data_IF_627233242003
#
_entry.id   IF_627233242003
#
_cell.length_a   1.000
_cell.length_b   1.000
_cell.length_c   1.000
_cell.angle_alpha   90.00
_cell.angle_beta   90.00
_cell.angle_gamma   90.00
#
_symmetry.space_group_name_H-M   'P 1'
#
loop_
_entity.id
_entity.type
_entity.pdbx_description
1 polymer ?
#
# COMPACT_ATOMS: atom_id res chain seq x y z
N UNK A 1 -10.06 -36.63 -45.76
CA UNK A 1 -9.66 -35.50 -44.43
C UNK A 1 -9.20 -34.10 -44.78
N UNK A 2 -9.32 -33.08 -44.86
CA UNK A 2 -8.58 -31.89 -45.95
C UNK A 2 -8.50 -31.01 -44.56
N UNK A 3 -7.50 -30.73 -44.19
CA UNK A 3 -6.95 -29.70 -43.22
C UNK A 3 -6.24 -27.98 -43.80
N UNK A 4 -7.26 -27.35 -43.00
CA UNK A 4 -7.36 -26.18 -43.59
C UNK A 4 -6.57 -25.08 -42.81
N UNK A 5 -5.56 -24.77 -43.19
CA UNK A 5 -5.22 -23.49 -42.19
C UNK A 5 -5.78 -21.75 -42.53
N UNK A 6 -6.25 -21.17 -41.08
CA UNK A 6 -7.22 -20.17 -41.16
C UNK A 6 -6.26 -19.48 -39.66
N UNK A 7 -6.07 -17.89 -40.33
CA UNK A 7 -5.65 -16.93 -39.90
C UNK A 7 -6.55 -16.71 -38.18
N UNK A 8 -6.14 -16.42 -36.93
CA UNK A 8 -7.20 -16.18 -36.22
C UNK A 8 -7.25 -14.60 -36.08
N UNK A 9 -8.83 -14.01 -36.36
CA UNK A 9 -8.70 -12.79 -36.59
C UNK A 9 -8.86 -11.30 -35.50
N UNK A 10 -8.70 -12.49 -34.16
CA UNK A 10 -8.01 -11.31 -32.90
C UNK A 10 -6.63 -10.89 -32.81
N UNK A 11 -5.52 -12.30 -32.58
CA UNK A 11 -4.67 -12.29 -32.75
C UNK A 11 -3.08 -12.60 -33.70
N UNK A 12 -3.75 -13.05 -34.92
CA UNK A 12 -3.29 -13.33 -36.01
C UNK A 12 -2.86 -14.78 -36.18
N UNK A 13 -2.67 -15.35 -34.92
CA UNK A 13 -1.93 -17.19 -35.11
C UNK A 13 -3.39 -17.76 -35.99
N UNK A 14 -2.02 -18.77 -36.61
CA UNK A 14 -2.48 -19.59 -37.65
C UNK A 14 -3.04 -21.10 -36.95
N UNK A 15 -4.48 -21.15 -37.11
CA UNK A 15 -5.45 -22.31 -36.92
C UNK A 15 -5.66 -23.61 -37.55
N UNK A 16 -5.08 -24.46 -37.32
CA UNK A 16 -5.65 -25.95 -38.33
C UNK A 16 -6.73 -26.65 -38.11
N UNK A 17 -7.97 -26.25 -38.86
CA UNK A 17 -9.29 -26.65 -39.00
C UNK A 17 -9.66 -27.26 -40.05
N UNK A 18 -10.84 -28.25 -39.54
CA UNK A 18 -11.39 -29.49 -40.40
C UNK A 18 -12.27 -28.95 -40.95
N UNK A 19 -12.77 -29.02 -42.38
CA UNK A 19 -14.17 -28.62 -42.78
C UNK A 19 -15.26 -29.09 -42.60
N UNK A 20 -15.19 -29.52 -41.41
CA UNK A 20 -16.41 -30.40 -40.38
C UNK A 20 -16.87 -29.08 -39.46
N UNK A 21 -15.85 -28.44 -39.19
CA UNK A 21 -15.25 -27.72 -37.94
C UNK A 21 -16.16 -26.14 -38.47
N UNK A 22 -17.29 -26.04 -37.49
CA UNK A 22 -17.80 -24.20 -37.73
C UNK A 22 -17.24 -23.70 -36.06
N UNK A 23 -17.02 -23.95 -35.35
CA UNK A 23 -16.52 -23.69 -34.40
C UNK A 23 -15.55 -23.90 -33.71
N UNK A 24 -14.12 -23.14 -33.91
CA UNK A 24 -13.22 -22.76 -32.98
C UNK A 24 -12.40 -22.33 -31.96
N UNK A 25 -12.01 -22.52 -31.23
CA UNK A 25 -11.22 -21.93 -30.01
C UNK A 25 -9.88 -21.57 -30.14
N UNK A 26 -9.00 -19.77 -30.47
CA UNK A 26 -7.68 -19.93 -30.67
C UNK A 26 -7.53 -20.40 -29.53
N UNK A 27 -6.07 -21.24 -29.24
CA UNK A 27 -5.32 -21.54 -28.15
C UNK A 27 -4.70 -19.98 -27.34
N UNK A 28 -4.40 -19.01 -28.52
CA UNK A 28 -2.96 -17.91 -28.01
C UNK A 28 -4.39 -17.27 -27.40
N UNK A 29 -5.10 -16.49 -27.78
CA UNK A 29 -5.85 -15.15 -27.36
C UNK A 29 -7.22 -15.78 -26.70
N UNK A 30 -7.83 -17.40 -26.54
CA UNK A 30 -8.61 -17.77 -25.62
C UNK A 30 -10.38 -17.11 -26.70
N UNK A 31 -9.97 -16.67 -27.92
CA UNK A 31 -11.51 -16.27 -28.24
C UNK A 31 -11.99 -17.36 -29.26
N UNK A 32 -13.08 -17.52 -29.26
CA UNK A 32 -13.98 -18.36 -30.09
C UNK A 32 -14.72 -17.89 -31.10
N UNK A 33 -14.09 -18.28 -32.14
CA UNK A 33 -14.33 -18.24 -33.37
C UNK A 33 -15.32 -19.04 -34.78
N UNK A 34 -15.93 -18.24 -35.05
CA UNK A 34 -17.30 -19.16 -36.05
C UNK A 34 -16.32 -18.97 -37.25
N UNK A 35 -15.89 -20.52 -38.05
CA UNK A 35 -15.09 -20.69 -39.37
C UNK A 35 -16.47 -20.67 -40.23
N UNK A 36 -16.46 -19.65 -41.04
CA UNK A 36 -17.09 -19.43 -42.36
C UNK A 36 -16.26 -20.01 -43.80
N UNK A 37 -16.98 -21.06 -43.95
CA UNK A 37 -16.53 -21.97 -45.08
C UNK A 37 -17.27 -21.37 -46.46
N UNK A 38 -15.94 -20.20 -46.90
CA UNK A 38 -16.96 -19.98 -48.64
C UNK A 38 -16.75 -20.79 -49.36
N UNK A 39 -16.81 -20.08 -50.64
CA UNK A 39 -16.65 -20.99 -52.33
C UNK A 39 -15.06 -20.71 -53.18
N UNK A 40 -14.61 -19.80 -52.53
CA UNK A 40 -13.48 -19.17 -53.01
C UNK A 40 -12.45 -19.00 -51.94
N UNK A 41 -13.17 -19.08 -50.12
CA UNK A 41 -12.24 -18.60 -49.16
C UNK A 41 -12.72 -19.10 -47.76
N UNK A 42 -12.11 -19.85 -46.98
CA UNK A 42 -12.26 -20.19 -45.69
C UNK A 42 -11.49 -18.75 -44.56
N UNK A 43 -12.57 -18.58 -43.88
CA UNK A 43 -12.61 -16.86 -43.66
C UNK A 43 -13.01 -17.17 -41.69
N UNK A 44 -12.27 -16.61 -40.47
CA UNK A 44 -13.13 -16.96 -39.25
C UNK A 44 -13.73 -15.37 -39.28
N UNK A 45 -14.83 -15.55 -38.48
CA UNK A 45 -15.34 -14.31 -37.98
C UNK A 45 -15.30 -13.88 -36.33
N UNK A 46 -15.18 -13.10 -35.75
CA UNK A 46 -15.13 -13.28 -34.54
C UNK A 46 -16.31 -13.29 -33.94
N UNK A 47 -16.85 -14.68 -33.23
CA UNK A 47 -18.64 -14.56 -32.54
C UNK A 47 -18.72 -13.79 -31.75
N UNK A 48 -19.65 -13.33 -31.68
CA UNK A 48 -19.84 -11.53 -30.46
C UNK A 48 -19.72 -12.02 -29.07
N UNK A 49 -18.96 -13.22 -28.67
CA UNK A 49 -19.31 -13.09 -27.34
C UNK A 49 -17.58 -11.94 -27.47
N UNK A 50 -18.11 -10.86 -26.67
CA UNK A 50 -17.25 -9.96 -25.93
C UNK A 50 -16.82 -10.98 -24.61
N UNK A 51 -15.16 -11.77 -24.45
CA UNK A 51 -14.89 -12.43 -23.45
C UNK A 51 -14.13 -11.04 -22.76
N UNK A 52 -14.89 -10.99 -20.96
CA UNK A 52 -13.33 -10.24 -20.47
C UNK A 52 -14.20 -8.79 -20.20
N UNK A 53 -14.91 -8.51 -20.63
CA UNK A 53 -15.45 -6.78 -20.06
C UNK A 53 -15.50 -6.81 -18.56
N UNK A 54 -16.30 -7.87 -17.76
CA UNK A 54 -16.78 -7.77 -16.16
C UNK A 54 -15.38 -8.08 -15.48
N UNK A 55 -14.83 -9.06 -16.53
CA UNK A 55 -13.10 -9.25 -15.45
C UNK A 55 -12.21 -8.21 -15.42
N UNK A 56 -12.20 -7.40 -16.18
CA UNK A 56 -11.51 -6.14 -16.86
C UNK A 56 -12.17 -5.18 -15.72
N UNK A 57 -13.60 -4.85 -15.30
CA UNK A 57 -14.11 -4.25 -14.92
C UNK A 57 -13.87 -4.28 -13.44
N UNK A 58 -14.01 -5.39 -12.96
CA UNK A 58 -13.35 -5.91 -11.42
C UNK A 58 -12.19 -5.52 -10.98
N UNK A 59 -11.33 -5.81 -12.27
CA UNK A 59 -9.68 -6.06 -11.93
C UNK A 59 -9.30 -4.71 -11.85
N UNK A 60 -9.47 -3.61 -12.63
CA UNK A 60 -9.59 -2.25 -12.12
C UNK A 60 -10.37 -1.52 -11.03
N UNK A 61 -11.08 -2.06 -10.39
CA UNK A 61 -11.67 -1.91 -9.26
C UNK A 61 -10.27 -2.11 -8.07
N UNK A 62 -10.44 -3.59 -8.17
CA UNK A 62 -9.12 -4.27 -7.40
C UNK A 62 -7.74 -3.38 -7.33
N UNK A 63 -7.18 -3.36 -8.23
CA UNK A 63 -6.26 -1.70 -8.55
C UNK A 63 -6.41 -0.60 -8.09
N UNK A 64 -7.44 -0.33 -8.20
CA UNK A 64 -8.21 1.12 -7.61
C UNK A 64 -7.49 1.25 -6.06
N UNK A 65 -8.61 0.17 -5.42
CA UNK A 65 -8.39 -0.06 -3.88
C UNK A 65 -6.47 -0.26 -3.61
N UNK A 66 -5.94 -1.27 -4.15
CA UNK A 66 -4.42 -0.84 -4.01
C UNK A 66 -3.59 0.04 -3.93
N UNK A 67 -3.95 0.67 -4.96
CA UNK A 67 -3.36 2.36 -5.18
C UNK A 67 -3.99 3.26 -4.25
N UNK A 68 -4.91 3.12 -3.96
CA UNK A 68 -5.58 3.88 -2.48
C UNK A 68 -4.72 3.59 -1.27
N UNK A 69 -4.21 2.25 -0.97
CA UNK A 69 -3.35 1.60 0.10
C UNK A 69 -1.81 2.44 0.05
N UNK A 70 -1.25 2.16 -1.48
CA UNK A 70 -0.30 2.41 -1.41
C UNK A 70 -0.30 4.35 -1.24
N UNK A 71 -1.01 5.10 -1.22
CA UNK A 71 -1.15 6.49 -1.50
C UNK A 71 -1.50 6.73 0.32
N UNK A 72 -2.41 6.21 0.66
CA UNK A 72 -2.16 6.14 2.31
C UNK A 72 -1.05 5.40 3.30
N UNK A 73 0.05 4.85 2.96
CA UNK A 73 0.86 4.15 3.44
C UNK A 73 2.28 5.67 3.33
N UNK A 74 1.89 6.15 2.15
CA UNK A 74 2.97 7.11 1.59
C UNK A 74 2.68 8.57 1.94
N UNK A 75 1.13 8.73 2.50
CA UNK A 75 1.01 9.84 3.03
C UNK A 75 1.63 9.62 4.64
N UNK A 76 1.13 8.51 4.95
CA UNK A 76 1.60 8.25 6.35
C UNK A 76 3.06 8.07 6.73
N UNK A 77 3.96 7.95 5.80
CA UNK A 77 5.17 7.74 6.08
C UNK A 77 5.61 9.69 6.50
N UNK A 78 4.82 10.43 4.73
CA UNK A 78 5.84 11.96 5.10
C UNK A 78 4.83 12.43 7.02
N UNK A 79 3.77 12.30 7.14
CA UNK A 79 3.56 12.47 8.39
C UNK A 79 4.22 11.72 9.74
N UNK A 80 4.53 10.75 9.59
CA UNK A 80 5.32 10.16 10.28
C UNK A 80 6.93 10.74 10.34
N UNK A 81 7.57 11.14 9.03
CA UNK A 81 8.96 12.07 8.94
C UNK A 81 8.66 13.33 10.16
N UNK A 82 7.20 14.00 9.38
CA UNK A 82 7.49 15.62 10.44
C UNK A 82 7.12 15.09 12.38
N UNK A 83 6.57 13.97 12.94
CA UNK A 83 6.46 13.35 13.91
C UNK A 83 7.69 13.35 14.66
N UNK A 84 8.53 11.96 14.05
CA UNK A 84 9.31 11.55 14.74
C UNK A 84 10.65 12.77 14.77
N UNK A 85 11.46 13.10 15.83
CA UNK A 85 12.42 13.49 15.86
C UNK A 85 13.48 12.93 14.64
N UNK A 86 13.89 13.46 13.91
CA UNK A 86 15.21 12.51 13.01
C UNK A 86 16.34 12.28 14.16
N UNK A 87 16.96 11.46 14.48
CA UNK A 87 18.25 11.12 15.08
C UNK A 87 19.04 11.28 14.09
N UNK A 88 20.25 12.43 13.91
CA UNK A 88 20.94 12.87 12.79
C UNK A 88 22.20 11.40 12.73
N UNK A 89 21.99 9.97 13.26
CA UNK A 89 22.45 8.77 12.60
C UNK A 89 21.45 8.13 12.05
N UNK A 90 21.80 8.13 10.61
CA UNK A 90 20.89 7.58 9.36
C UNK A 90 20.61 6.14 9.68
N UNK A 91 20.59 5.36 10.62
CA UNK A 91 20.17 4.17 11.20
C UNK A 91 18.72 4.11 11.69
N UNK A 92 18.19 3.78 10.69
CA UNK A 92 16.89 3.31 10.55
C UNK A 92 16.44 2.00 11.62
N UNK A 93 17.14 2.38 13.02
CA UNK A 93 16.74 1.27 13.89
C UNK A 93 15.54 1.48 14.39
N UNK A 94 14.55 0.57 14.52
CA UNK A 94 13.00 0.43 15.33
C UNK A 94 13.39 0.63 16.48
N UNK A 95 14.26 1.58 17.10
CA UNK A 95 14.50 1.46 18.52
C UNK A 95 13.66 2.23 19.00
N UNK A 96 12.99 1.86 19.62
CA UNK A 96 11.89 2.05 21.52
C UNK A 96 12.29 3.38 21.19
N UNK A 97 10.65 4.01 21.03
CA UNK A 97 10.07 4.98 21.58
C UNK A 97 10.40 5.91 22.76
N UNK A 98 10.97 4.74 23.86
CA UNK A 98 11.45 5.28 25.12
C UNK A 98 12.68 6.03 25.21
N UNK A 99 13.86 6.11 24.23
CA UNK A 99 14.76 6.85 24.19
C UNK A 99 14.66 8.49 24.00
N UNK A 100 12.98 8.83 23.94
CA UNK A 100 12.94 10.23 23.88
C UNK A 100 12.78 11.16 25.31
N UNK A 101 13.02 10.51 26.25
CA UNK A 101 12.46 10.92 27.82
C UNK A 101 13.79 10.89 28.31
N UNK A 102 15.03 10.09 28.12
CA UNK A 102 16.22 9.93 28.63
C UNK A 102 17.08 10.92 29.18
N UNK A 103 17.10 12.70 27.76
CA UNK A 103 17.73 13.75 28.37
C UNK A 103 16.84 14.64 29.02
N UNK A 104 15.64 14.70 29.20
CA UNK A 104 14.88 15.24 29.93
C UNK A 104 15.07 14.62 31.59
N UNK A 105 14.92 13.44 31.96
CA UNK A 105 15.61 12.94 33.52
C UNK A 105 16.66 12.95 33.88
N UNK A 106 17.98 13.00 32.69
CA UNK A 106 19.25 13.51 33.18
C UNK A 106 19.14 14.59 33.14
N UNK A 107 19.07 15.57 32.74
CA UNK A 107 18.95 17.22 33.05
C UNK A 107 18.29 17.38 34.72
N UNK A 108 17.43 16.74 35.01
CA UNK A 108 16.46 16.65 36.04
C UNK A 108 17.37 16.09 37.48
N UNK A 109 17.83 15.26 37.09
CA UNK A 109 19.54 14.36 37.78
C UNK A 109 20.21 15.37 37.99
N UNK A 110 20.54 15.33 36.91
CA UNK A 110 21.76 16.50 37.19
C UNK A 110 21.19 18.04 38.14
N UNK A 111 20.72 18.42 37.78
CA UNK A 111 20.07 19.62 38.32
C UNK A 111 20.05 19.18 40.05
N UNK A 112 19.28 18.18 40.25
CA UNK A 112 19.23 17.89 41.90
C UNK A 112 20.87 17.34 42.76
N UNK A 113 21.58 16.89 41.73
CA UNK A 113 22.94 16.82 42.15
C UNK A 113 23.96 18.33 42.29
N UNK A 114 23.69 18.91 41.91
CA UNK A 114 23.79 20.03 42.06
C UNK A 114 23.37 21.24 43.20
N UNK A 115 21.96 20.81 43.47
CA UNK A 115 21.40 21.68 45.14
C UNK A 115 21.91 21.79 46.18
N UNK A 116 22.63 20.76 46.60
CA UNK A 116 23.26 20.93 47.62
C UNK A 116 25.13 21.74 47.67
N UNK A 117 25.44 21.71 46.54
CA UNK A 117 26.80 22.97 46.69
C UNK A 117 26.08 24.30 47.37
N UNK A 118 26.34 25.22 47.81
CA UNK A 118 26.23 26.14 48.71
C UNK A 118 27.01 27.35 47.79
N UNK A 119 26.86 27.70 46.61
CA UNK A 119 26.95 29.03 46.01
C UNK A 119 25.87 29.25 45.33
N UNK A 120 25.72 30.57 45.28
CA UNK A 120 24.85 31.55 44.46
C UNK A 120 24.43 31.30 43.03
N UNK A 121 25.45 31.52 42.14
CA UNK A 121 26.03 30.93 41.27
C UNK A 121 25.25 29.46 40.50
N UNK A 122 25.39 28.25 41.59
CA UNK A 122 25.19 27.07 41.34
C UNK A 122 23.59 26.98 41.45
N UNK A 123 22.64 27.83 42.70
CA UNK A 123 22.11 27.44 43.06
C UNK A 123 21.23 28.32 41.59
N UNK A 124 20.98 28.91 40.61
CA UNK A 124 20.40 29.46 39.86
C UNK A 124 20.97 28.93 38.82
N UNK A 125 21.47 27.98 38.20
CA UNK A 125 22.17 27.25 37.33
C UNK A 125 21.39 25.62 37.42
N UNK A 126 20.57 25.32 38.70
CA UNK A 126 20.29 23.64 39.15
C UNK A 126 18.87 24.31 39.04
N UNK A 127 18.44 25.76 39.58
CA UNK A 127 17.10 25.82 39.24
C UNK A 127 16.52 25.64 37.64
N UNK A 128 17.45 26.27 36.89
CA UNK A 128 16.89 26.73 35.41
C UNK A 128 17.33 25.42 34.67
N UNK A 129 18.03 24.46 35.16
CA UNK A 129 18.27 22.98 34.56
C UNK A 129 16.94 22.34 34.61
N UNK A 130 16.46 22.14 36.12
CA UNK A 130 15.48 21.73 36.45
C UNK A 130 13.89 22.69 35.45
N UNK A 131 14.11 23.60 35.52
CA UNK A 131 12.64 24.17 34.67
C UNK A 131 13.21 23.61 33.01
N UNK A 132 13.94 23.77 32.14
CA UNK A 132 14.08 23.27 31.11
C UNK A 132 13.74 21.86 30.89
N UNK A 133 14.22 21.13 31.55
CA UNK A 133 13.97 19.58 31.84
C UNK A 133 12.83 19.13 31.78
N UNK A 134 12.08 19.86 32.72
CA UNK A 134 10.75 20.12 33.12
C UNK A 134 9.50 20.76 31.47
N UNK A 135 10.01 21.57 31.17
CA UNK A 135 9.84 22.14 29.57
C UNK A 135 9.84 21.41 28.61
N UNK A 136 11.12 20.72 28.63
CA UNK A 136 11.41 19.70 27.35
C UNK A 136 10.14 18.64 27.89
N UNK A 137 10.40 17.82 28.69
CA UNK A 137 9.48 16.75 29.47
C UNK A 137 7.92 17.15 28.70
N UNK A 138 7.51 18.07 29.32
CA UNK A 138 6.20 18.55 28.26
C UNK A 138 6.26 18.35 26.96
N UNK A 139 6.79 20.05 26.53
CA UNK A 139 6.83 19.28 24.88
C UNK A 139 7.39 18.14 24.56
N UNK A 140 8.07 17.22 24.75
CA UNK A 140 7.84 15.62 24.33
C UNK A 140 7.04 14.89 24.76
N UNK A 141 6.22 15.02 25.78
CA UNK A 141 4.76 14.39 25.89
C UNK A 141 3.44 14.81 24.84
N UNK A 142 3.81 16.33 24.80
CA UNK A 142 2.61 16.62 23.76
C UNK A 142 3.00 16.28 22.17
N UNK A 143 4.16 15.90 21.75
CA UNK A 143 4.41 15.28 20.36
C UNK A 143 4.30 14.33 20.19
N UNK A 144 4.97 13.30 21.68
CA UNK A 144 4.23 11.70 21.65
C UNK A 144 2.68 11.23 21.94
N UNK A 145 1.88 12.76 21.96
CA UNK A 145 0.25 12.38 22.42
C UNK A 145 0.05 12.49 20.69
N UNK A 146 0.38 13.99 20.13
CA UNK A 146 0.09 13.67 18.65
C UNK A 146 0.52 12.57 18.16
N UNK A 147 1.31 11.65 17.79
CA UNK A 147 1.89 10.77 17.39
C UNK A 147 1.14 9.78 17.62
N UNK A 148 0.73 9.58 18.66
CA UNK A 148 -0.54 8.23 18.74
C UNK A 148 -1.22 8.83 18.35
N UNK A 149 -1.91 9.70 18.21
CA UNK A 149 -3.34 9.98 17.69
C UNK A 149 -3.19 10.10 15.95
N UNK A 150 -2.31 10.27 15.76
CA UNK A 150 -1.93 10.25 14.29
C UNK A 150 -1.77 8.75 13.86
N UNK A 151 -1.20 7.54 14.53
CA UNK A 151 -0.86 6.22 14.12
C UNK A 151 -1.94 5.70 14.21
N UNK A 152 -2.80 5.85 15.47
CA UNK A 152 -4.41 5.78 15.74
C UNK A 152 -5.84 6.24 14.73
N UNK A 153 -5.25 7.00 13.86
CA UNK A 153 -6.01 7.35 12.71
C UNK A 153 -5.91 7.24 11.76
N UNK A 154 -4.50 6.58 11.49
CA UNK A 154 -3.73 5.93 10.09
C UNK A 154 -4.37 4.64 10.64
N UNK A 155 -4.78 3.78 11.08
CA UNK A 155 -4.53 2.18 11.51
C UNK A 155 -6.08 2.31 10.97
N UNK A 156 -7.09 2.56 11.41
CA UNK A 156 -8.03 2.91 11.37
C UNK A 156 -8.58 2.80 10.07
N UNK A 157 -7.96 3.97 9.15
CA UNK A 157 -8.65 4.27 7.92
C UNK A 157 -7.65 3.03 7.30
N UNK A 158 -6.27 2.40 7.41
CA UNK A 158 -5.95 1.53 6.38
C UNK A 158 -7.28 0.26 7.29
N UNK A 159 -7.80 -0.10 7.95
CA UNK A 159 -8.59 -1.81 8.39
C UNK A 159 -9.33 -1.13 7.84
N UNK A 160 -10.06 -0.13 7.63
CA UNK A 160 -11.31 0.61 6.31
C UNK A 160 -11.03 -0.30 4.85
N UNK A 161 -9.86 0.35 4.38
CA UNK A 161 -9.39 -0.22 3.00
C UNK A 161 -8.98 -1.94 3.09
N UNK A 162 -8.49 -2.23 3.95
CA UNK A 162 -7.93 -3.99 4.03
C UNK A 162 -9.84 -4.99 3.62
N UNK A 163 -10.37 -3.99 4.65
CA UNK A 163 -11.75 -4.79 4.87
C UNK A 163 -12.39 -4.73 3.48
N UNK A 164 -12.64 -3.43 2.77
CA UNK A 164 -12.80 -3.52 1.19
C UNK A 164 -12.56 -4.14 -0.09
N UNK A 165 -11.11 -4.44 0.10
CA UNK A 165 -10.06 -5.43 -0.43
C UNK A 165 -10.70 -6.60 -0.43
N UNK A 166 -10.83 -7.55 1.27
CA UNK A 166 -11.44 -8.63 1.57
C UNK A 166 -12.92 -8.76 0.94
N UNK A 167 -14.13 -7.64 1.10
CA UNK A 167 -15.14 -8.33 0.61
C UNK A 167 -15.01 -8.53 -1.45
N UNK A 168 -14.07 -7.56 -1.70
CA UNK A 168 -13.88 -7.83 -3.14
C UNK A 168 -13.63 -9.45 -3.88
N UNK A 169 -12.51 -9.57 -2.47
CA UNK A 169 -12.00 -10.91 -3.05
C UNK A 169 -13.12 -12.22 -2.19
N UNK A 170 -13.55 -11.69 -1.76
CA UNK A 170 -15.23 -12.75 -1.05
C UNK A 170 -15.72 -12.87 -2.43
N UNK A 171 -16.74 -11.64 -3.19
CA UNK A 171 -16.77 -11.56 -4.55
C UNK A 171 -16.44 -12.01 -5.32
N UNK A 172 -15.15 -12.20 -5.46
CA UNK A 172 -14.52 -12.67 -6.75
C UNK A 172 -14.38 -14.55 -6.47
N UNK A 173 -14.27 -14.70 -5.25
CA UNK A 173 -14.61 -16.30 -5.48
C UNK A 173 -15.91 -16.94 -5.28
N UNK A 174 -16.41 -16.43 -5.06
CA UNK A 174 -18.23 -16.86 -4.87
C UNK A 174 -18.69 -16.86 -6.46
N UNK A 175 -18.51 -16.11 -6.88
CA UNK A 175 -18.31 -16.54 -8.67
C UNK A 175 -18.17 -17.11 -9.56
N UNK A 176 -17.13 -17.79 -9.07
CA UNK A 176 -16.44 -19.23 -9.39
C UNK A 176 -17.45 -20.32 -9.49
#
# INVERSE_FOLDING_TARGET
>A
MQITKVCCQGCGASLEVDESIRFVTCRQCGTALNVVHGARAVHTVLTGAKPAKRSLEKDIEFLKLTNQLLQLEVEWEVQKQGLVLQSQAGHRHSHRFTLSYTPAIVMVLIGLLFMPYQGIEILGMGAFLIIMGVGFGIFAMAKNRKYKEACAAHQVRRTRVELEIDRLRESYSAGE
#
